data_IF_092030035910
#
_entry.id   IF_092030035910
#
_cell.length_a   1.000
_cell.length_b   1.000
_cell.length_c   1.000
_cell.angle_alpha   90.00
_cell.angle_beta   90.00
_cell.angle_gamma   90.00
#
_symmetry.space_group_name_H-M   'P 1'
#
loop_
_entity.id
_entity.type
_entity.pdbx_description
1 polymer ?
#
# COMPACT_ATOMS: atom_id res chain seq x y z
N UNK A 1 -10.79 -13.48 -7.38
CA UNK A 1 -11.81 -13.24 -5.85
C UNK A 1 -13.00 -12.98 -6.94
N UNK A 2 -13.84 -14.05 -5.59
CA UNK A 2 -15.39 -13.72 -5.71
C UNK A 2 -15.55 -12.54 -5.19
N UNK A 3 -16.30 -11.86 -5.58
CA UNK A 3 -17.23 -10.52 -4.84
C UNK A 3 -16.95 -9.46 -5.43
N UNK A 4 -18.10 -8.51 -5.58
CA UNK A 4 -18.35 -7.37 -6.48
C UNK A 4 -17.50 -6.63 -4.93
N UNK A 5 -17.18 -5.25 -6.16
CA UNK A 5 -16.48 -4.16 -5.34
C UNK A 5 -17.56 -3.47 -4.42
N UNK A 6 -17.18 -3.03 -3.13
CA UNK A 6 -17.83 -1.89 -2.23
C UNK A 6 -17.64 -0.52 -2.35
N UNK A 7 -18.96 -0.16 -3.05
CA UNK A 7 -19.02 1.32 -3.21
C UNK A 7 -19.08 2.10 -1.37
N UNK A 8 -18.72 3.76 -1.62
CA UNK A 8 -18.72 4.36 -0.50
C UNK A 8 -19.78 4.29 0.05
N UNK A 9 -20.85 3.88 -0.13
CA UNK A 9 -22.42 4.23 0.30
C UNK A 9 -21.98 3.00 1.49
N UNK A 10 -21.80 1.36 0.92
CA UNK A 10 -21.52 0.67 1.24
C UNK A 10 -20.94 0.72 2.30
N UNK A 11 -19.38 1.03 2.02
CA UNK A 11 -18.45 0.80 2.92
C UNK A 11 -18.71 1.73 4.23
N UNK A 12 -19.09 2.88 4.28
CA UNK A 12 -19.95 3.57 4.90
C UNK A 12 -21.00 2.83 5.90
N UNK A 13 -21.99 2.12 5.56
CA UNK A 13 -22.92 1.62 6.09
C UNK A 13 -22.32 0.21 6.82
N UNK A 14 -21.96 -0.50 6.30
CA UNK A 14 -20.95 -1.96 6.99
C UNK A 14 -20.36 -1.16 8.48
N UNK A 15 -19.51 0.24 7.86
CA UNK A 15 -18.59 0.45 8.77
C UNK A 15 -19.22 0.96 10.14
N UNK A 16 -20.76 1.70 10.04
CA UNK A 16 -21.30 1.44 11.10
C UNK A 16 -22.00 0.84 11.75
N UNK A 17 -22.28 -0.51 11.33
CA UNK A 17 -22.53 -1.52 11.13
C UNK A 17 -21.99 -2.08 12.78
N UNK A 18 -20.77 -2.08 11.95
CA UNK A 18 -19.29 -2.96 12.30
C UNK A 18 -19.21 -2.41 13.89
N UNK A 19 -18.83 -0.59 14.06
CA UNK A 19 -18.60 0.10 15.02
C UNK A 19 -19.77 -0.15 15.92
N UNK A 20 -20.99 -0.33 15.68
CA UNK A 20 -22.02 -0.88 16.64
C UNK A 20 -21.61 -1.76 17.24
N UNK A 21 -21.67 -3.45 16.31
CA UNK A 21 -21.37 -4.51 16.79
C UNK A 21 -20.27 -4.59 17.86
N UNK A 22 -18.86 -4.28 18.13
CA UNK A 22 -17.91 -3.86 18.19
C UNK A 22 -18.83 -3.11 19.90
N UNK A 23 -19.19 -2.08 19.63
CA UNK A 23 -19.71 -1.55 20.96
C UNK A 23 -20.68 -1.94 21.80
N UNK A 24 -21.35 -2.52 21.25
CA UNK A 24 -22.47 -3.65 22.00
C UNK A 24 -21.64 -4.85 22.28
N UNK A 25 -21.04 -5.56 22.32
CA UNK A 25 -20.61 -6.68 22.50
C UNK A 25 -18.95 -6.94 23.24
N UNK A 26 -18.37 -5.88 23.02
CA UNK A 26 -16.70 -5.54 23.87
C UNK A 26 -16.22 -4.36 23.93
N UNK A 27 -16.77 -3.33 23.39
CA UNK A 27 -16.71 -2.34 23.33
C UNK A 27 -15.33 -1.93 23.07
N UNK A 28 -14.50 -0.60 22.80
CA UNK A 28 -13.71 0.01 22.81
C UNK A 28 -12.99 0.40 23.94
N UNK A 29 -11.57 0.17 23.16
CA UNK A 29 -10.57 0.63 24.20
C UNK A 29 -10.16 2.17 24.50
N UNK A 30 -10.17 2.26 23.54
CA UNK A 30 -9.66 3.59 22.94
C UNK A 30 -10.06 4.60 22.47
N UNK A 31 -10.97 3.99 21.43
CA UNK A 31 -11.97 4.79 20.68
C UNK A 31 -13.29 5.15 21.09
N UNK A 32 -13.74 4.33 22.57
CA UNK A 32 -14.68 4.84 22.95
C UNK A 32 -15.55 5.53 23.26
N UNK A 33 -15.40 6.64 22.88
CA UNK A 33 -16.06 8.11 23.05
C UNK A 33 -16.33 8.61 21.74
N UNK A 34 -15.00 8.34 20.57
CA UNK A 34 -14.78 8.62 19.38
C UNK A 34 -16.44 7.44 18.37
N UNK A 35 -16.04 6.49 19.33
CA UNK A 35 -17.34 5.71 18.48
C UNK A 35 -18.80 5.91 18.65
N UNK A 36 -19.02 6.69 20.00
CA UNK A 36 -20.94 7.38 19.76
C UNK A 36 -20.82 8.17 18.87
N UNK A 37 -19.71 8.41 18.31
CA UNK A 37 -20.04 9.76 17.19
C UNK A 37 -20.53 9.38 15.66
N UNK A 38 -22.01 10.09 15.15
CA UNK A 38 -21.77 9.23 13.41
C UNK A 38 -20.67 9.56 12.96
N UNK A 39 -19.75 10.31 12.89
CA UNK A 39 -18.92 10.71 11.77
C UNK A 39 -17.48 9.92 12.13
N UNK A 40 -17.40 9.14 13.55
CA UNK A 40 -16.29 8.01 13.32
C UNK A 40 -16.29 6.79 12.47
N UNK A 41 -17.28 6.27 11.92
CA UNK A 41 -17.56 5.14 10.96
C UNK A 41 -16.75 5.89 9.92
N UNK A 42 -16.61 7.46 9.35
CA UNK A 42 -15.76 8.07 8.17
C UNK A 42 -13.94 8.03 8.32
N UNK A 43 -13.92 8.42 9.64
CA UNK A 43 -12.90 8.16 10.36
C UNK A 43 -12.26 6.75 10.81
N UNK A 44 -12.54 6.07 11.06
CA UNK A 44 -12.26 4.33 11.16
C UNK A 44 -12.15 4.27 9.48
N UNK A 45 -13.16 4.22 8.13
CA UNK A 45 -12.75 4.13 7.31
C UNK A 45 -11.10 4.96 6.64
N UNK A 46 -10.80 5.95 6.95
CA UNK A 46 -9.90 6.42 6.80
C UNK A 46 -8.51 5.74 7.43
N UNK A 47 -8.54 5.57 8.27
CA UNK A 47 -7.40 4.46 9.08
C UNK A 47 -7.65 3.84 8.61
N UNK A 48 -8.31 2.80 8.17
CA UNK A 48 -8.38 1.53 7.12
C UNK A 48 -7.92 1.58 6.10
N UNK A 49 -8.10 2.54 5.60
CA UNK A 49 -7.43 2.95 3.92
C UNK A 49 -6.13 3.22 3.82
N UNK A 50 -5.50 3.95 4.76
CA UNK A 50 -4.08 3.89 5.38
C UNK A 50 -3.46 2.54 5.34
N UNK A 51 -4.24 2.05 6.40
CA UNK A 51 -3.52 0.26 6.63
C UNK A 51 -3.47 -0.55 5.48
N UNK A 52 -4.66 -0.21 4.78
CA UNK A 52 -4.68 -1.11 3.35
C UNK A 52 -3.38 -0.97 2.31
N UNK A 53 -3.39 0.41 2.17
CA UNK A 53 -2.20 1.20 0.87
C UNK A 53 -0.68 0.76 1.50
N UNK A 54 -0.88 0.80 2.93
CA UNK A 54 0.71 0.95 3.17
C UNK A 54 0.78 -1.00 3.30
N UNK A 55 0.12 -1.70 2.49
CA UNK A 55 -0.06 -3.22 2.77
C UNK A 55 -0.34 -4.05 4.08
N UNK A 56 -1.16 -3.33 5.10
CA UNK A 56 -0.93 -3.75 6.49
C UNK A 56 -2.90 -4.94 6.74
N UNK A 57 -2.31 -5.80 6.43
CA UNK A 57 -3.99 -6.65 6.52
C UNK A 57 -3.93 -6.76 8.21
N UNK A 58 -5.30 -7.40 8.61
CA UNK A 58 -5.89 -7.63 9.78
C UNK A 58 -4.80 -8.98 10.61
N UNK A 59 -3.99 -9.69 9.47
CA UNK A 59 -2.99 -10.80 10.06
C UNK A 59 -1.85 -10.08 10.78
N UNK A 60 -1.42 -9.16 9.86
CA UNK A 60 -0.08 -8.29 9.98
C UNK A 60 -0.15 -7.63 11.26
N UNK A 61 -1.46 -6.74 11.00
CA UNK A 61 -1.70 -6.50 12.76
C UNK A 61 -2.12 -7.00 13.61
N UNK A 62 -2.47 -8.42 13.87
CA UNK A 62 -2.40 -9.50 14.73
C UNK A 62 -1.17 -9.58 15.66
N UNK A 63 -0.14 -9.43 14.50
CA UNK A 63 1.16 -9.74 14.65
C UNK A 63 1.42 -8.55 15.15
N UNK A 64 1.88 -8.04 14.84
CA UNK A 64 2.11 -6.20 15.27
C UNK A 64 1.90 -5.61 16.72
N UNK A 65 0.52 -6.20 17.29
CA UNK A 65 -0.27 -6.46 18.42
C UNK A 65 0.41 -7.01 19.04
N UNK A 66 1.30 -8.20 19.13
CA UNK A 66 2.13 -9.43 19.80
C UNK A 66 3.07 -8.41 20.39
N UNK A 67 3.97 -7.47 20.07
CA UNK A 67 4.70 -6.19 20.08
C UNK A 67 5.00 -5.40 20.11
N UNK A 68 3.45 -4.95 20.13
CA UNK A 68 2.88 -3.53 20.54
C UNK A 68 3.68 -3.13 21.64
N UNK A 69 3.98 -1.81 22.15
CA UNK A 69 4.21 -0.95 23.49
C UNK A 69 2.71 -1.02 23.99
N UNK A 70 2.80 -0.55 25.34
CA UNK A 70 1.53 -0.32 26.13
C UNK A 70 0.99 0.88 25.62
N UNK A 71 1.68 2.07 25.45
CA UNK A 71 0.90 3.09 25.20
C UNK A 71 -0.19 3.33 23.71
N UNK A 72 0.26 2.35 22.84
CA UNK A 72 -0.26 2.23 21.43
C UNK A 72 -1.24 0.97 21.46
N UNK A 73 -0.74 -0.12 22.80
CA UNK A 73 -1.63 -1.67 22.53
C UNK A 73 -3.10 -1.19 22.35
N UNK A 74 -3.85 -0.01 23.55
CA UNK A 74 -5.38 -0.23 23.33
C UNK A 74 -5.74 0.03 21.46
N UNK A 75 -4.80 0.98 20.89
CA UNK A 75 -5.62 1.71 19.72
C UNK A 75 -5.30 0.62 18.69
N UNK A 76 -4.64 -0.05 18.70
CA UNK A 76 -4.26 -0.93 18.03
C UNK A 76 -5.06 -2.62 18.04
N UNK A 77 -5.29 -2.98 19.24
CA UNK A 77 -6.70 -3.53 19.79
C UNK A 77 -7.62 -3.00 18.75
N UNK A 78 -7.60 -1.79 19.42
CA UNK A 78 -9.48 -1.66 18.67
C UNK A 78 -9.23 -1.32 17.02
N UNK A 79 -8.48 -0.81 16.42
CA UNK A 79 -7.85 -1.05 14.91
C UNK A 79 -8.09 -2.52 14.59
N UNK A 80 -7.45 -3.21 15.00
CA UNK A 80 -7.58 -4.46 14.43
C UNK A 80 -8.73 -5.21 14.57
N UNK A 81 -9.59 -5.44 15.84
CA UNK A 81 -11.29 -5.54 15.80
C UNK A 81 -12.15 -4.80 14.85
N UNK A 82 -11.66 -3.84 14.76
CA UNK A 82 -12.75 -2.77 13.46
C UNK A 82 -12.36 -3.58 12.41
N UNK A 83 -11.20 -3.71 11.63
CA UNK A 83 -10.83 -4.22 10.45
C UNK A 83 -10.95 -5.68 10.36
N UNK A 84 -10.87 -6.69 11.57
CA UNK A 84 -11.13 -7.91 11.49
C UNK A 84 -12.95 -8.09 10.66
N UNK A 85 -13.61 -6.53 11.74
CA UNK A 85 -15.24 -7.35 11.92
C UNK A 85 -15.50 -6.64 10.53
N UNK A 86 -15.22 -5.63 9.98
CA UNK A 86 -15.38 -5.08 8.60
C UNK A 86 -14.81 -5.99 7.55
N UNK A 87 -13.96 -6.46 7.94
CA UNK A 87 -13.67 -7.64 6.91
C UNK A 87 -14.33 -8.66 6.01
N UNK A 88 -15.02 -9.05 7.58
CA UNK A 88 -15.77 -10.23 7.67
C UNK A 88 -17.21 -9.90 7.28
N UNK A 89 -17.57 -8.56 7.38
CA UNK A 89 -18.58 -8.35 7.01
C UNK A 89 -19.24 -7.84 5.98
N UNK A 90 -17.82 -7.37 4.82
CA UNK A 90 -17.68 -7.33 4.15
C UNK A 90 -18.02 -8.74 2.91
N UNK A 91 -17.34 -9.71 3.46
CA UNK A 91 -17.03 -10.55 2.86
C UNK A 91 -18.32 -11.69 3.05
N UNK A 92 -19.33 -11.77 3.96
CA UNK A 92 -20.60 -11.91 4.69
C UNK A 92 -21.51 -11.61 3.68
N UNK A 93 -21.23 -10.20 3.07
CA UNK A 93 -22.33 -9.83 1.60
C UNK A 93 -21.87 -10.11 0.74
N UNK A 94 -20.94 -11.08 0.12
CA UNK A 94 -20.51 -11.44 -0.71
C UNK A 94 -19.90 -10.07 -1.42
N UNK A 95 -19.03 -9.06 -0.97
CA UNK A 95 -18.33 -7.85 -1.50
C UNK A 95 -17.14 -8.03 -1.07
N UNK A 96 -16.11 -7.08 -1.37
CA UNK A 96 -14.74 -7.23 -1.15
C UNK A 96 -14.61 -5.47 -1.06
N UNK A 97 -13.40 -4.78 -0.33
CA UNK A 97 -12.89 -3.74 -0.77
C UNK A 97 -12.24 -3.48 -1.72
N UNK A 98 -12.70 -2.60 -2.35
CA UNK A 98 -11.55 -2.14 -3.80
C UNK A 98 -10.61 -1.85 -4.23
N UNK A 99 -9.98 -1.30 -2.52
CA UNK A 99 -8.43 -1.20 -2.21
C UNK A 99 -7.64 -2.14 -2.50
N UNK A 100 -8.36 -3.45 -1.69
CA UNK A 100 -7.52 -4.40 -1.94
C UNK A 100 -7.37 -5.24 -3.39
N UNK A 101 -8.12 -5.02 -4.19
CA UNK A 101 -8.12 -5.09 -5.76
C UNK A 101 -6.52 -5.23 -6.35
N UNK A 102 -5.76 -4.18 -5.45
CA UNK A 102 -4.27 -4.57 -6.18
C UNK A 102 -3.41 -5.61 -5.53
N UNK A 103 -3.43 -5.61 -4.75
CA UNK A 103 -2.72 -6.74 -3.46
C UNK A 103 -3.51 -8.22 -4.41
N UNK A 104 -5.04 -8.79 -4.64
CA UNK A 104 -4.96 -9.90 -5.31
C UNK A 104 -4.96 -9.57 -6.77
N UNK A 105 -4.63 -8.56 -7.24
CA UNK A 105 -4.18 -8.92 -9.50
C UNK A 105 -2.38 -9.35 -8.60
N UNK A 106 -2.04 -8.69 -7.80
CA UNK A 106 -0.10 -9.08 -7.45
C UNK A 106 -0.29 -10.86 -7.06
N UNK A 107 -1.19 -11.05 -6.01
CA UNK A 107 -1.02 -12.56 -5.94
C UNK A 107 -1.52 -13.49 -7.07
N UNK A 108 -2.30 -13.18 -7.94
CA UNK A 108 -3.18 -13.52 -8.77
C UNK A 108 -2.07 -13.40 -9.73
N UNK A 109 -0.98 -12.82 -10.15
CA UNK A 109 -0.08 -12.17 -11.04
C UNK A 109 1.27 -13.31 -10.77
N UNK A 110 1.08 -13.51 -9.59
CA UNK A 110 2.14 -14.58 -8.70
C UNK A 110 2.33 -15.64 -8.94
N UNK A 111 1.07 -16.36 -8.99
CA UNK A 111 0.64 -17.56 -8.37
C UNK A 111 0.55 -18.11 -10.63
N UNK A 112 0.12 -16.94 -11.59
CA UNK A 112 -0.19 -17.52 -12.55
C UNK A 112 1.20 -17.22 -13.73
N UNK A 113 2.00 -16.75 -13.17
CA UNK A 113 3.25 -16.18 -13.48
C UNK A 113 3.53 -15.20 -14.76
N UNK A 114 2.22 -14.05 -14.74
CA UNK A 114 1.65 -13.51 -15.30
C UNK A 114 2.58 -13.03 -16.13
N UNK A 115 4.36 -12.47 -15.56
CA UNK A 115 4.88 -11.45 -16.07
C UNK A 115 6.36 -12.31 -16.84
N UNK A 116 6.09 -13.58 -16.40
CA UNK A 116 7.22 -14.45 -17.15
C UNK A 116 7.58 -14.35 -18.81
N UNK A 117 9.08 -13.64 -18.62
CA UNK A 117 9.60 -13.40 -20.22
C UNK A 117 9.02 -12.16 -20.52
N UNK A 118 8.28 -11.25 -19.69
CA UNK A 118 8.33 -10.00 -20.08
C UNK A 118 9.56 -9.14 -19.75
N UNK A 119 9.87 -7.90 -20.59
CA UNK A 119 10.48 -6.48 -20.65
C UNK A 119 9.51 -5.74 -20.13
N UNK A 120 9.68 -5.27 -18.78
CA UNK A 120 8.64 -4.14 -18.67
C UNK A 120 9.25 -2.91 -18.34
N UNK A 121 8.48 -1.75 -18.30
CA UNK A 121 9.13 -0.60 -18.54
C UNK A 121 7.94 0.33 -17.61
N UNK A 122 8.62 1.25 -16.54
CA UNK A 122 7.85 2.15 -16.10
C UNK A 122 8.68 3.31 -15.89
N UNK A 123 7.61 4.32 -15.96
CA UNK A 123 8.17 5.62 -16.47
C UNK A 123 7.09 7.14 -15.44
N UNK A 124 7.93 7.96 -15.17
CA UNK A 124 6.95 9.52 -14.63
C UNK A 124 6.44 8.94 -13.12
N UNK A 125 7.52 7.80 -12.85
CA UNK A 125 6.90 7.28 -11.01
C UNK A 125 7.64 8.37 -10.22
N UNK A 126 7.20 9.05 -9.35
CA UNK A 126 8.04 9.86 -8.06
C UNK A 126 8.66 8.43 -6.53
N UNK A 127 6.89 7.77 -6.66
CA UNK A 127 6.99 6.91 -5.29
C UNK A 127 6.05 6.17 -5.55
N UNK A 128 6.42 4.98 -5.18
CA UNK A 128 5.12 3.27 -4.75
C UNK A 128 4.15 3.38 -3.47
N UNK A 129 3.13 2.70 -3.18
CA UNK A 129 2.57 2.82 -2.57
C UNK A 129 3.10 1.03 -1.77
N UNK A 130 2.59 0.63 -0.78
CA UNK A 130 2.81 -0.57 -0.27
C UNK A 130 2.58 -1.90 -1.53
N UNK A 131 1.59 -1.34 -1.64
CA UNK A 131 0.70 -2.33 -2.78
C UNK A 131 1.32 -2.11 -4.47
N UNK A 132 1.81 -1.52 -4.79
CA UNK A 132 2.49 -1.05 -5.56
C UNK A 132 4.03 -1.67 -5.43
N UNK A 133 4.48 -1.38 -4.56
CA UNK A 133 6.04 -2.31 -4.40
C UNK A 133 5.60 -4.00 -4.38
N UNK A 134 4.56 -4.22 -3.44
CA UNK A 134 4.46 -5.39 -3.41
C UNK A 134 4.29 -6.26 -5.04
N UNK A 135 3.25 -5.76 -6.33
CA UNK A 135 3.31 -6.16 -7.41
C UNK A 135 4.64 -6.12 -7.95
N UNK A 136 5.03 -4.53 -7.84
CA UNK A 136 7.06 -4.80 -8.35
C UNK A 136 7.77 -5.63 -8.01
N UNK A 137 7.18 -6.22 -6.44
CA UNK A 137 8.10 -7.48 -6.35
C UNK A 137 7.90 -8.74 -6.98
N UNK A 138 6.18 -8.91 -7.30
CA UNK A 138 5.93 -9.94 -8.13
C UNK A 138 6.36 -9.60 -9.71
N UNK A 139 6.44 -8.49 -10.30
CA UNK A 139 7.30 -8.39 -11.37
C UNK A 139 8.81 -8.70 -11.45
N UNK A 140 9.54 -8.32 -10.76
CA UNK A 140 10.89 -8.81 -10.53
C UNK A 140 11.29 -10.22 -10.38
N UNK A 141 10.31 -10.70 -10.32
CA UNK A 141 10.63 -11.98 -9.71
C UNK A 141 10.27 -12.99 -10.85
N UNK A 142 9.57 -12.42 -11.49
CA UNK A 142 9.09 -13.34 -12.96
C UNK A 142 9.59 -12.95 -14.48
N UNK A 143 9.70 -11.16 -14.76
CA UNK A 143 9.89 -10.64 -15.53
C UNK A 143 11.47 -10.86 -15.95
N UNK A 144 11.80 -11.18 -17.30
CA UNK A 144 12.91 -11.23 -18.24
C UNK A 144 13.88 -9.79 -17.85
N UNK A 145 13.05 -8.25 -17.65
CA UNK A 145 13.95 -7.37 -17.26
C UNK A 145 12.72 -6.11 -17.11
N UNK A 146 13.27 -5.79 -15.67
CA UNK A 146 12.16 -4.83 -15.76
C UNK A 146 13.29 -3.07 -15.52
N UNK A 147 12.64 -2.49 -16.45
CA UNK A 147 13.17 -0.75 -16.48
C UNK A 147 12.65 0.12 -16.04
N UNK A 148 12.95 0.94 -15.01
CA UNK A 148 11.91 1.96 -14.19
C UNK A 148 13.12 3.73 -14.42
N UNK A 149 12.67 4.30 -14.81
CA UNK A 149 12.86 5.77 -15.70
C UNK A 149 12.32 6.72 -13.99
N UNK A 150 13.38 7.25 -13.86
CA UNK A 150 13.01 8.06 -12.82
C UNK A 150 13.87 9.69 -12.71
N UNK A 151 13.43 10.60 -12.79
CA UNK A 151 13.94 12.07 -12.75
C UNK A 151 14.59 12.07 -11.24
N UNK A 152 16.03 12.58 -11.29
CA UNK A 152 16.70 12.84 -10.01
C UNK A 152 17.95 13.60 -10.43
N UNK A 153 18.52 14.02 -9.46
CA UNK A 153 19.80 15.02 -9.51
C UNK A 153 20.94 13.78 -9.68
N UNK A 154 20.44 12.95 -8.46
CA UNK A 154 21.65 11.86 -8.26
C UNK A 154 20.97 10.72 -7.31
N UNK A 155 21.07 9.59 -8.37
CA UNK A 155 20.58 8.29 -7.65
C UNK A 155 21.24 7.67 -6.88
N UNK A 156 20.98 7.73 -5.37
CA UNK A 156 22.01 7.30 -4.00
C UNK A 156 22.62 8.43 -3.35
N UNK A 157 22.39 9.55 -3.36
CA UNK A 157 22.92 11.19 -2.54
C UNK A 157 21.99 10.96 -1.67
N UNK A 158 21.51 10.61 -0.01
CA UNK A 158 20.96 10.96 0.72
C UNK A 158 21.14 12.56 1.04
N UNK A 159 20.17 12.85 1.77
CA UNK A 159 19.89 14.69 2.35
C UNK A 159 18.37 14.83 1.78
N UNK A 160 18.23 16.11 2.23
CA UNK A 160 17.01 16.96 2.17
C UNK A 160 17.01 17.50 0.95
N UNK A 161 16.07 17.20 -0.15
CA UNK A 161 15.85 18.17 -1.34
C UNK A 161 14.73 17.52 -2.52
N UNK A 162 14.67 18.43 -3.29
CA UNK A 162 13.40 18.06 -4.13
C UNK A 162 13.46 16.46 -4.62
N UNK A 163 14.26 16.00 -4.55
CA UNK A 163 14.37 14.45 -4.67
C UNK A 163 14.53 13.84 -3.62
N UNK A 164 14.32 13.76 -2.91
CA UNK A 164 14.62 13.11 -1.40
C UNK A 164 13.45 11.75 -1.69
N UNK A 165 12.11 12.10 -2.14
CA UNK A 165 11.16 10.91 -2.73
C UNK A 165 11.64 10.18 -3.46
N UNK A 166 11.61 10.01 -4.35
CA UNK A 166 12.56 9.90 -5.82
C UNK A 166 13.65 8.60 -5.19
N UNK A 167 14.35 8.99 -4.80
CA UNK A 167 16.17 9.00 -3.86
C UNK A 167 15.61 7.60 -3.30
N UNK A 168 14.99 7.65 -2.17
CA UNK A 168 13.76 6.67 -1.41
C UNK A 168 13.19 5.66 -1.73
N UNK A 169 12.63 5.87 -3.09
CA UNK A 169 11.93 4.89 -4.20
C UNK A 169 12.77 4.07 -4.85
N UNK A 170 13.97 4.68 -5.20
CA UNK A 170 15.15 4.20 -5.99
C UNK A 170 16.00 3.04 -4.98
N UNK A 171 15.84 3.76 -3.57
CA UNK A 171 16.52 2.67 -2.47
C UNK A 171 15.80 1.48 -2.22
N UNK A 172 14.29 1.86 -2.18
CA UNK A 172 13.36 0.79 -1.93
C UNK A 172 13.68 -0.56 -3.57
N UNK A 173 13.21 0.33 -4.51
CA UNK A 173 13.59 -0.83 -5.33
C UNK A 173 14.83 -1.57 -5.23
N UNK A 174 16.31 -0.73 -4.98
CA UNK A 174 17.43 -1.50 -5.18
C UNK A 174 17.35 -2.35 -3.78
N UNK A 175 16.29 -2.18 -2.52
CA UNK A 175 16.19 -3.07 -1.71
C UNK A 175 15.52 -4.39 -2.12
N UNK A 176 14.19 -4.67 -3.01
CA UNK A 176 13.41 -5.51 -3.54
C UNK A 176 14.50 -6.19 -4.34
N UNK A 177 15.38 -5.82 -5.09
CA UNK A 177 15.82 -6.67 -6.63
C UNK A 177 17.08 -7.30 -5.70
N UNK A 178 17.93 -6.53 -4.47
CA UNK A 178 18.68 -7.44 -3.94
C UNK A 178 17.80 -8.46 -3.06
N UNK A 179 16.99 -8.55 -2.76
CA UNK A 179 16.62 -9.70 -1.72
C UNK A 179 16.07 -10.68 -2.93
N UNK A 180 15.71 -10.53 -4.25
CA UNK A 180 15.50 -10.94 -5.01
C UNK A 180 17.05 -11.70 -5.77
N UNK A 181 18.24 -11.37 -5.81
CA UNK A 181 19.04 -11.38 -5.84
C UNK A 181 19.36 -10.92 -7.47
N UNK A 182 18.81 -9.91 -7.87
CA UNK A 182 18.35 -9.64 -9.04
C UNK A 182 19.80 -8.16 -9.28
N UNK A 183 20.62 -8.21 -10.58
CA UNK A 183 20.98 -7.46 -10.57
C UNK A 183 20.52 -6.12 -11.03
N UNK A 184 21.54 -5.20 -10.86
CA UNK A 184 20.58 -3.30 -11.34
C UNK A 184 22.06 -2.83 -11.98
N UNK A 185 21.49 -2.42 -13.12
CA UNK A 185 22.39 -1.52 -14.10
C UNK A 185 21.59 -0.57 -13.95
N UNK A 186 22.51 0.85 -13.43
CA UNK A 186 22.08 2.05 -13.95
C UNK A 186 22.79 2.78 -14.90
N UNK A 187 21.76 3.60 -15.18
CA UNK A 187 22.22 3.93 -16.87
C UNK A 187 21.90 5.84 -16.32
N UNK A 188 22.45 6.96 -16.53
CA UNK A 188 22.05 8.44 -16.39
C UNK A 188 22.19 8.77 -17.92
N UNK A 189 21.19 9.54 -18.33
CA UNK A 189 20.80 10.10 -19.42
C UNK A 189 21.46 11.30 -18.98
N UNK A 190 22.60 12.43 -19.49
CA UNK A 190 22.89 13.66 -19.34
C UNK A 190 22.53 14.71 -20.22
N UNK A 191 21.97 13.67 -21.50
CA UNK A 191 21.90 14.91 -23.06
C UNK A 191 20.30 15.23 -22.50
N UNK A 192 20.34 16.62 -22.63
CA UNK A 192 19.36 17.65 -23.03
C UNK A 192 18.42 16.89 -24.76
N UNK A 193 17.36 15.92 -24.33
CA UNK A 193 17.10 16.07 -25.52
C UNK A 193 15.32 16.64 -25.70
N UNK A 194 14.96 17.18 -24.25
CA UNK A 194 13.42 17.41 -24.82
C UNK A 194 13.73 18.68 -24.67
N UNK A 195 14.62 19.67 -24.33
CA UNK A 195 14.49 21.38 -25.05
C UNK A 195 15.02 21.04 -26.20
N UNK A 196 14.56 22.70 -27.10
CA UNK A 196 15.64 22.70 -27.99
C UNK A 196 16.81 23.94 -27.98
N UNK A 197 16.70 24.36 -26.34
CA UNK A 197 17.67 25.73 -26.24
C UNK A 197 18.01 25.02 -24.94
N UNK A 198 19.57 25.00 -24.70
CA UNK A 198 20.35 25.05 -23.73
C UNK A 198 19.90 25.94 -22.21
N UNK A 199 19.54 27.22 -22.49
CA UNK A 199 18.97 28.06 -21.65
C UNK A 199 18.05 27.66 -20.55
N UNK A 200 16.74 26.45 -21.53
CA UNK A 200 16.11 25.68 -20.34
C UNK A 200 16.27 24.57 -19.73
N UNK A 201 17.74 24.20 -19.28
CA UNK A 201 18.10 23.23 -18.80
C UNK A 201 18.98 23.70 -18.08
N UNK A 202 19.33 24.74 -17.84
CA UNK A 202 19.83 25.34 -15.94
C UNK A 202 18.62 25.87 -15.25
#
# INVERSE_FOLDING_TARGET
PEGMGADSTVKTAVMYKVIRLISEREGLLFFDKQAKRASFANTALTMLSELIHSGVTPEILGEILKTAPDNMRDKLTDLFLIYSEYSSELAALGMRDILLDARLAADMAEQNGYFNDMCLFMDEFKSFTGDQYNMIRVMLSQCAELTVCMTSDDIGKGGFGPFTAVNETCAGLSSIAAELGKKINKVKFDDNKRYKSEELFE
#
